data_IF_706935031276
#
_entry.id   IF_706935031276
#
_cell.length_a   1.000
_cell.length_b   1.000
_cell.length_c   1.000
_cell.angle_alpha   90.00
_cell.angle_beta   90.00
_cell.angle_gamma   90.00
#
_symmetry.space_group_name_H-M   'P 1'
#
loop_
_entity.id
_entity.type
_entity.pdbx_description
1 polymer ?
#
# COMPACT_ATOMS: atom_id res chain seq x y z
N UNK A 1 -12.73 6.80 -8.29
CA UNK A 1 -12.90 8.07 -6.95
C UNK A 1 -11.83 8.18 -6.48
N UNK A 2 -10.93 9.33 -6.45
CA UNK A 2 -10.05 9.75 -5.44
C UNK A 2 -10.18 9.75 -4.10
N UNK A 3 -9.35 9.50 -3.17
CA UNK A 3 -9.30 9.26 -1.74
C UNK A 3 -8.46 10.51 -1.16
N UNK A 4 -8.91 11.43 -1.14
CA UNK A 4 -8.27 12.95 0.09
C UNK A 4 -8.72 12.53 0.90
N UNK A 5 -7.14 12.35 1.61
CA UNK A 5 -6.69 12.29 3.52
C UNK A 5 -7.13 13.68 3.99
N UNK A 6 -7.85 13.58 5.10
CA UNK A 6 -7.58 14.75 6.35
C UNK A 6 -6.87 14.70 7.34
N UNK A 7 -5.68 14.65 7.30
CA UNK A 7 -4.57 14.61 8.37
C UNK A 7 -4.43 15.66 9.70
N UNK A 8 -4.12 15.27 10.85
CA UNK A 8 -3.89 16.03 11.68
C UNK A 8 -2.79 16.86 11.26
N UNK A 9 -1.89 17.96 12.00
CA UNK A 9 -0.70 18.25 12.06
C UNK A 9 0.48 17.50 12.61
N UNK A 10 0.13 16.71 13.83
CA UNK A 10 0.97 15.46 14.13
C UNK A 10 1.13 14.24 12.52
N UNK A 11 -0.21 13.85 12.62
CA UNK A 11 0.07 13.17 11.32
C UNK A 11 1.03 13.57 10.09
N UNK A 12 0.88 14.51 9.45
CA UNK A 12 1.82 15.68 8.48
C UNK A 12 3.54 15.75 8.93
N UNK A 13 3.37 16.00 10.15
CA UNK A 13 5.15 15.81 10.56
C UNK A 13 5.78 14.75 10.57
N UNK A 14 4.33 13.53 11.85
CA UNK A 14 5.16 12.75 12.38
C UNK A 14 4.89 11.70 10.78
N UNK A 15 4.20 10.87 9.86
CA UNK A 15 4.08 10.14 9.78
C UNK A 15 4.34 10.27 7.89
N UNK A 16 3.90 11.60 7.63
CA UNK A 16 4.44 11.88 5.83
C UNK A 16 5.88 12.51 5.92
N UNK A 17 6.68 13.15 7.16
CA UNK A 17 7.59 13.54 7.07
C UNK A 17 7.48 14.73 6.35
N UNK A 18 6.64 15.57 6.85
CA UNK A 18 6.47 17.22 5.69
C UNK A 18 7.11 18.03 6.87
N UNK A 19 7.79 19.21 6.31
CA UNK A 19 8.03 21.03 6.95
C UNK A 19 7.02 20.94 7.89
N UNK A 20 6.93 21.51 8.81
CA UNK A 20 6.06 23.25 9.64
C UNK A 20 5.33 23.62 8.72
N UNK A 21 6.22 24.07 7.49
CA UNK A 21 5.57 25.30 6.64
C UNK A 21 4.95 24.34 5.97
N UNK A 22 4.91 23.61 5.22
CA UNK A 22 4.04 22.49 4.21
C UNK A 22 2.78 22.30 5.23
N UNK A 23 2.77 21.87 6.82
CA UNK A 23 2.14 21.22 6.88
C UNK A 23 0.91 21.96 7.54
N UNK A 24 1.08 23.31 7.86
CA UNK A 24 0.82 24.54 7.74
C UNK A 24 -0.03 24.93 6.32
N UNK A 25 0.75 25.03 5.26
CA UNK A 25 -0.11 25.15 4.23
C UNK A 25 -1.16 24.37 3.77
N UNK A 26 -0.39 22.75 3.72
CA UNK A 26 -1.81 22.04 3.86
C UNK A 26 -2.91 21.84 4.69
N UNK A 27 -3.05 22.19 6.20
CA UNK A 27 -3.96 22.67 6.78
C UNK A 27 -4.79 24.00 6.33
N UNK A 28 -4.42 24.87 5.79
CA UNK A 28 -5.10 26.04 4.89
C UNK A 28 -6.01 25.64 3.35
N UNK A 29 -5.20 24.73 2.79
CA UNK A 29 -5.63 23.95 2.02
C UNK A 29 -6.98 23.18 2.19
N UNK A 30 -7.02 22.48 3.36
CA UNK A 30 -7.84 21.15 4.03
C UNK A 30 -9.11 22.52 4.12
N UNK A 31 -9.08 24.04 5.14
CA UNK A 31 -9.87 24.47 5.08
C UNK A 31 -10.44 25.13 4.06
N UNK A 32 -10.08 24.69 2.83
CA UNK A 32 -10.31 25.40 1.40
C UNK A 32 -10.81 24.53 0.96
N UNK A 33 -11.36 23.33 1.68
CA UNK A 33 -11.95 22.13 1.28
C UNK A 33 -11.02 21.42 -0.15
N UNK A 34 -10.20 21.57 -0.30
CA UNK A 34 -8.86 21.20 -1.55
C UNK A 34 -8.34 19.96 -0.12
N UNK A 35 -8.01 18.69 -0.68
CA UNK A 35 -7.50 17.30 -0.01
C UNK A 35 -6.31 16.99 -0.89
N UNK A 36 -5.28 16.49 -0.56
CA UNK A 36 -3.88 15.93 -1.08
C UNK A 36 -4.42 13.93 -0.81
N UNK A 37 -4.22 13.37 -1.72
CA UNK A 37 -4.12 12.06 -1.82
C UNK A 37 -2.77 11.64 -0.75
N UNK A 38 -2.66 10.29 -0.44
CA UNK A 38 -1.72 10.16 0.20
C UNK A 38 0.05 10.15 -0.58
N UNK A 39 0.12 9.63 -1.36
CA UNK A 39 0.68 9.37 -2.27
C UNK A 39 1.14 10.96 -2.71
N UNK A 40 0.55 12.16 -3.29
CA UNK A 40 1.34 13.11 -3.13
C UNK A 40 1.81 13.84 -1.64
N UNK A 41 1.16 13.63 -0.64
CA UNK A 41 2.25 13.95 0.67
C UNK A 41 3.08 13.21 0.87
N UNK A 42 3.53 12.14 0.35
CA UNK A 42 4.70 11.17 1.05
C UNK A 42 5.90 11.95 -0.52
N UNK A 43 5.40 12.79 -1.43
CA UNK A 43 6.24 12.52 -2.79
C UNK A 43 6.73 14.50 -2.09
N UNK A 44 6.13 14.77 -1.28
CA UNK A 44 5.97 16.20 -0.41
C UNK A 44 7.37 16.75 0.56
N UNK A 45 8.59 15.57 0.44
CA UNK A 45 9.44 15.78 1.36
C UNK A 45 10.22 16.98 1.17
N UNK A 46 10.67 17.36 2.76
CA UNK A 46 11.20 18.84 3.00
C UNK A 46 12.75 19.09 1.84
N UNK A 47 13.04 20.17 1.24
CA UNK A 47 13.53 20.06 -0.17
C UNK A 47 13.48 20.24 -1.63
N UNK A 48 12.15 18.83 -1.66
CA UNK A 48 11.35 18.49 -2.62
C UNK A 48 10.47 19.72 -3.71
N UNK A 49 10.97 19.20 -4.91
CA UNK A 49 10.54 20.18 -6.08
C UNK A 49 8.72 20.31 -6.08
N UNK A 50 8.08 19.22 -5.14
CA UNK A 50 6.70 18.75 -4.57
C UNK A 50 6.27 19.96 -3.70
N UNK A 51 6.93 19.92 -2.62
CA UNK A 51 7.26 20.92 -1.32
C UNK A 51 7.48 22.19 -1.90
N UNK A 52 8.24 22.88 -2.47
CA UNK A 52 8.51 23.87 -3.42
C UNK A 52 6.95 24.44 -4.17
N UNK A 53 6.77 23.02 -4.86
CA UNK A 53 5.24 23.51 -5.95
C UNK A 53 4.34 23.71 -4.53
N UNK A 54 3.58 23.17 -3.70
CA UNK A 54 2.97 23.42 -2.65
C UNK A 54 2.68 24.70 -1.62
N UNK A 55 3.91 24.99 -2.04
CA UNK A 55 3.99 25.85 -0.97
C UNK A 55 3.98 27.34 -1.70
N UNK A 56 3.83 27.42 -2.90
CA UNK A 56 3.32 28.53 -3.84
C UNK A 56 2.24 29.09 -3.41
N UNK A 57 2.29 30.63 -3.68
CA UNK A 57 0.96 31.26 -3.33
C UNK A 57 -0.10 30.93 -4.20
N UNK A 58 0.22 31.27 -5.06
CA UNK A 58 -1.21 30.63 -6.50
C UNK A 58 -1.80 29.59 -6.31
N UNK A 59 -1.34 28.23 -5.65
CA UNK A 59 -1.87 27.07 -5.59
C UNK A 59 -3.26 27.29 -4.27
N UNK A 60 -2.76 28.34 -3.04
CA UNK A 60 -3.55 28.57 -2.01
C UNK A 60 -4.72 29.76 -2.79
N UNK A 61 -4.17 30.58 -3.31
CA UNK A 61 -4.83 31.84 -3.86
C UNK A 61 -6.23 31.02 -5.03
N UNK A 62 -5.96 30.49 -5.61
CA UNK A 62 -6.37 29.71 -6.89
C UNK A 62 -7.12 28.19 -6.33
N UNK A 63 -6.95 27.85 -4.95
CA UNK A 63 -7.53 26.28 -4.11
C UNK A 63 -9.24 26.79 -5.05
N UNK A 64 -10.04 27.59 -4.87
CA UNK A 64 -10.87 27.69 -4.92
C UNK A 64 -11.43 26.99 -6.44
N UNK A 65 -10.74 27.17 -7.38
CA UNK A 65 -10.94 27.06 -8.59
C UNK A 65 -9.57 26.14 -9.64
N UNK A 66 -9.16 25.47 -8.51
CA UNK A 66 -8.23 24.65 -9.11
C UNK A 66 -8.86 23.39 -10.09
N UNK A 67 -8.67 23.10 -10.90
CA UNK A 67 -8.98 21.91 -11.75
C UNK A 67 -7.91 21.20 -12.74
N UNK A 68 -7.77 20.09 -13.33
CA UNK A 68 -6.42 19.60 -13.94
C UNK A 68 -5.82 20.24 -14.93
N UNK A 69 -6.41 20.71 -15.49
CA UNK A 69 -5.57 21.92 -16.50
C UNK A 69 -4.58 22.94 -16.22
N UNK A 70 -5.80 23.34 -15.16
CA UNK A 70 -4.64 24.54 -14.29
C UNK A 70 -3.62 24.13 -13.50
N UNK A 71 -3.56 22.80 -12.59
CA UNK A 71 -2.84 22.23 -11.93
C UNK A 71 -1.18 21.91 -12.95
N UNK A 72 -1.81 21.27 -14.16
CA UNK A 72 -0.71 20.65 -15.06
C UNK A 72 -0.05 21.49 -15.25
N UNK A 73 -0.99 22.90 -16.10
CA UNK A 73 0.22 24.52 -16.01
C UNK A 73 1.10 25.02 -15.17
N UNK A 74 0.26 24.78 -14.02
CA UNK A 74 1.29 25.29 -12.69
C UNK A 74 2.61 24.43 -12.43
N UNK A 75 2.32 23.37 -12.59
CA UNK A 75 3.43 22.33 -12.31
C UNK A 75 4.05 22.13 -13.74
N UNK A 76 3.99 22.34 -14.64
CA UNK A 76 4.81 22.54 -15.63
C UNK A 76 5.60 23.67 -16.08
N UNK A 77 5.25 24.62 -14.82
CA UNK A 77 5.74 26.31 -14.67
C UNK A 77 6.77 26.24 -14.05
N UNK A 78 6.39 25.10 -12.73
CA UNK A 78 7.76 24.63 -11.64
C UNK A 78 8.56 23.67 -12.34
N UNK A 79 8.63 23.34 -13.81
CA UNK A 79 9.47 21.78 -14.03
C UNK A 79 8.91 21.13 -13.00
N UNK A 80 8.07 20.40 -12.67
CA UNK A 80 7.54 19.35 -11.63
C UNK A 80 7.56 18.28 -12.47
N UNK A 81 8.29 16.85 -12.39
CA UNK A 81 8.06 15.88 -12.95
C UNK A 81 7.52 14.74 -11.84
N UNK A 82 6.09 15.32 -12.30
CA UNK A 82 5.03 14.65 -11.83
C UNK A 82 3.56 15.23 -12.25
N UNK A 83 3.01 14.20 -12.67
CA UNK A 83 1.49 14.25 -13.48
C UNK A 83 0.59 14.34 -12.39
N UNK A 84 0.14 15.54 -11.79
CA UNK A 84 -0.81 15.75 -10.85
C UNK A 84 -2.27 16.05 -11.62
N UNK A 85 -3.25 15.57 -10.66
CA UNK A 85 -4.57 15.85 -11.44
C UNK A 85 -5.28 15.80 -10.15
N UNK A 86 -6.58 17.17 -10.58
CA UNK A 86 -7.71 17.01 -9.51
C UNK A 86 -9.05 16.57 -10.03
N UNK A 87 -9.85 15.72 -8.99
CA UNK A 87 -11.03 15.37 -9.48
C UNK A 87 -11.59 16.51 -8.18
N UNK A 88 -12.89 16.88 -8.90
CA UNK A 88 -14.01 17.67 -8.24
C UNK A 88 -15.46 16.71 -7.96
N UNK A 89 -15.23 16.62 -6.52
CA UNK A 89 -16.43 15.75 -6.08
C UNK A 89 -17.67 16.22 -5.22
N UNK A 90 -17.60 17.88 -5.98
CA UNK A 90 -18.81 19.35 -5.42
C UNK A 90 -18.19 19.76 -4.18
N UNK A 91 -18.50 19.10 -3.02
CA UNK A 91 -18.24 19.54 -1.77
C UNK A 91 -16.77 20.03 -1.38
N UNK A 92 -16.00 19.15 -2.17
CA UNK A 92 -14.64 19.31 -2.29
C UNK A 92 -13.90 18.83 -3.39
N UNK A 93 -12.60 19.06 -3.39
CA UNK A 93 -11.17 18.74 -4.63
C UNK A 93 -10.16 18.19 -3.65
N UNK A 94 -10.33 16.55 -4.61
CA UNK A 94 -9.13 15.81 -4.14
C UNK A 94 -7.79 15.94 -5.69
N UNK A 95 -6.96 16.29 -4.92
CA UNK A 95 -5.01 16.76 -5.85
C UNK A 95 -4.75 14.88 -5.11
N UNK A 96 -4.36 14.19 -6.62
CA UNK A 96 -4.00 13.05 -6.90
C UNK A 96 -2.82 13.36 -8.19
N UNK A 97 -2.07 12.01 -7.70
CA UNK A 97 -1.43 11.46 -9.10
C UNK A 97 -2.49 11.12 -10.72
N UNK A 98 -2.43 11.61 -11.69
CA UNK A 98 -2.96 11.50 -12.61
C UNK A 98 -3.09 9.43 -12.89
N UNK A 99 -2.39 8.89 -12.63
CA UNK A 99 -2.42 7.56 -12.58
C UNK A 99 -3.50 6.67 -10.98
N UNK A 100 -3.68 7.58 -10.66
CA UNK A 100 -4.64 7.74 -9.44
C UNK A 100 -5.62 7.64 -9.97
N UNK A 101 -6.35 8.66 -10.39
CA UNK A 101 -7.50 9.07 -11.27
C UNK A 101 -7.72 8.30 -12.24
N UNK A 102 -7.30 7.42 -12.84
CA UNK A 102 -6.88 6.61 -14.04
C UNK A 102 -7.72 5.31 -13.27
N UNK A 103 -6.47 5.25 -12.52
CA UNK A 103 -6.76 3.62 -11.75
C UNK A 103 -8.24 3.39 -10.82
N UNK A 104 -8.57 4.62 -10.46
CA UNK A 104 -9.80 4.58 -9.76
C UNK A 104 -10.99 4.52 -10.75
N UNK A 105 -10.81 4.64 -11.87
CA UNK A 105 -11.69 4.26 -12.99
C UNK A 105 -12.17 2.45 -13.22
N UNK A 106 -10.53 1.95 -13.24
CA UNK A 106 -10.31 0.70 -13.52
C UNK A 106 -10.51 -0.71 -12.61
N UNK A 107 -10.32 -0.31 -11.36
CA UNK A 107 -10.18 -1.07 -10.09
C UNK A 107 -11.78 -0.87 -9.47
N UNK A 108 -12.78 -0.13 -9.95
CA UNK A 108 -13.55 -0.06 -9.11
C UNK A 108 -14.86 -0.81 -10.44
N UNK A 109 -14.89 -1.64 -11.18
CA UNK A 109 -15.33 -2.53 -11.91
C UNK A 109 -15.72 -3.43 -10.75
N UNK A 110 -17.07 -3.52 -10.62
CA UNK A 110 -16.89 -5.12 -9.88
C UNK A 110 -16.56 -6.53 -10.70
N UNK A 111 -16.10 -7.11 -10.15
CA UNK A 111 -15.16 -8.43 -10.81
C UNK A 111 -16.53 -9.20 -11.91
N UNK A 112 -16.48 -9.32 -12.93
CA UNK A 112 -17.11 -9.59 -13.85
C UNK A 112 -18.29 -10.54 -13.43
N UNK A 113 -19.42 -10.40 -12.66
CA UNK A 113 -20.24 -11.55 -12.63
C UNK A 113 -19.75 -12.77 -13.02
N UNK A 114 -19.78 -13.68 -12.85
CA UNK A 114 -20.02 -15.23 -14.02
C UNK A 114 -21.05 -15.47 -13.80
N UNK A 115 -22.00 -14.55 -15.07
CA UNK A 115 -22.91 -15.10 -15.82
C UNK A 115 -23.10 -16.94 -15.68
N UNK A 116 -23.54 -17.37 -15.21
CA UNK A 116 -23.88 -18.60 -15.00
C UNK A 116 -24.26 -18.53 -16.74
N UNK A 117 -23.86 -18.98 -17.71
CA UNK A 117 -23.80 -20.15 -18.39
C UNK A 117 -23.03 -21.59 -18.40
N UNK A 118 -23.58 -23.26 -17.96
CA UNK A 118 -23.35 -24.16 -17.29
C UNK A 118 -22.44 -24.14 -18.95
N UNK A 119 -21.05 -25.11 -18.27
CA UNK A 119 -20.53 -25.96 -18.58
C UNK A 119 -20.59 -27.19 -17.92
N UNK A 120 -21.20 -28.08 -18.87
CA UNK A 120 -21.59 -29.53 -18.12
C UNK A 120 -20.06 -30.03 -17.47
N UNK A 121 -19.96 -30.62 -16.74
CA UNK A 121 -19.09 -31.30 -16.01
C UNK A 121 -19.29 -32.61 -17.04
N UNK A 122 -18.59 -32.53 -17.99
CA UNK A 122 -18.11 -34.60 -18.52
C UNK A 122 -16.91 -34.67 -16.79
N UNK A 123 -17.18 -36.10 -16.91
CA UNK A 123 -16.32 -36.68 -15.79
C UNK A 123 -15.17 -36.90 -16.69
N UNK A 124 -13.82 -36.64 -16.16
CA UNK A 124 -12.75 -36.84 -17.08
C UNK A 124 -12.32 -38.30 -16.24
N UNK A 125 -12.49 -39.14 -16.87
CA UNK A 125 -12.14 -40.85 -16.59
C UNK A 125 -10.12 -40.37 -16.20
N UNK A 126 -9.65 -40.80 -14.96
CA UNK A 126 -8.34 -40.17 -15.03
C UNK A 126 -7.68 -41.73 -14.67
N UNK A 127 -7.70 -42.32 -15.47
CA UNK A 127 -6.32 -43.38 -15.57
C UNK A 127 -5.62 -43.52 -14.36
N UNK A 128 -5.68 -44.42 -13.70
CA UNK A 128 -4.65 -44.82 -12.45
C UNK A 128 -3.57 -44.73 -12.28
N UNK A 129 -2.82 -44.70 -13.29
CA UNK A 129 -1.86 -44.83 -14.00
C UNK A 129 -0.34 -43.56 -13.87
N UNK A 130 -1.29 -42.21 -14.32
CA UNK A 130 -0.54 -41.34 -14.40
C UNK A 130 -0.38 -40.39 -13.08
N UNK A 131 -0.36 -40.82 -11.77
CA UNK A 131 -0.51 -40.26 -10.74
C UNK A 131 1.05 -40.69 -10.08
N UNK A 132 2.40 -40.66 -11.14
CA UNK A 132 3.32 -40.93 -10.62
C UNK A 132 4.69 -40.36 -11.23
N UNK A 133 4.60 -39.47 -11.82
CA UNK A 133 5.26 -38.22 -11.86
C UNK A 133 5.52 -37.19 -11.38
N UNK A 134 6.35 -35.94 -10.48
CA UNK A 134 5.98 -35.00 -9.52
C UNK A 134 6.29 -33.50 -10.58
N UNK A 135 5.14 -33.38 -11.22
CA UNK A 135 5.11 -32.14 -12.03
C UNK A 135 5.54 -31.28 -10.23
N UNK A 136 6.44 -30.20 -10.62
CA UNK A 136 6.78 -29.24 -9.50
C UNK A 136 6.30 -27.97 -9.59
N UNK A 137 5.01 -28.32 -8.61
CA UNK A 137 3.91 -27.02 -8.09
C UNK A 137 3.21 -27.71 -6.98
N UNK A 138 3.87 -29.25 -6.73
CA UNK A 138 2.61 -29.32 -5.24
C UNK A 138 3.56 -29.68 -3.83
N UNK A 139 3.75 -28.13 -3.85
CA UNK A 139 4.03 -27.84 -2.61
C UNK A 139 3.20 -26.65 -2.16
N UNK A 140 1.45 -27.19 -2.34
CA UNK A 140 0.36 -26.21 -1.50
C UNK A 140 0.34 -27.13 -0.43
N UNK A 141 0.93 -26.50 0.52
CA UNK A 141 1.28 -27.24 1.96
C UNK A 141 -0.42 -27.27 2.70
N UNK A 142 -0.25 -28.49 3.59
CA UNK A 142 -1.12 -28.37 4.02
C UNK A 142 -1.30 -27.27 5.07
N UNK A 143 -2.83 -27.14 3.97
CA UNK A 143 -3.70 -25.74 4.72
C UNK A 143 -3.63 -25.43 6.30
N UNK A 144 -2.56 -24.90 7.11
CA UNK A 144 -2.49 -24.73 8.29
C UNK A 144 -4.05 -24.22 9.29
N UNK A 145 -3.83 -25.30 10.59
CA UNK A 145 -5.08 -24.83 10.71
C UNK A 145 -5.11 -23.25 11.71
N UNK A 146 -6.07 -22.67 11.68
CA UNK A 146 -6.45 -21.28 12.52
C UNK A 146 -5.14 -21.23 13.90
N UNK A 147 -5.14 -22.38 14.22
CA UNK A 147 -4.78 -22.35 16.16
C UNK A 147 -3.31 -22.67 15.54
N UNK A 148 -2.56 -23.40 14.70
CA UNK A 148 -1.15 -23.37 14.31
C UNK A 148 -0.73 -21.83 13.67
N UNK A 149 -1.62 -20.96 13.53
CA UNK A 149 -1.27 -19.74 12.70
C UNK A 149 -1.45 -18.98 13.48
N UNK A 150 -2.04 -19.18 15.33
CA UNK A 150 -1.86 -18.32 16.46
C UNK A 150 -1.18 -18.61 17.19
N UNK A 151 -0.53 -19.95 17.19
CA UNK A 151 0.86 -20.29 17.68
C UNK A 151 1.94 -19.59 17.17
N UNK A 152 1.79 -19.42 15.91
CA UNK A 152 3.32 -18.93 15.21
C UNK A 152 3.28 -17.66 15.54
N UNK A 153 2.54 -16.99 15.57
CA UNK A 153 2.04 -15.48 16.05
C UNK A 153 2.56 -15.26 17.55
N UNK A 154 1.85 -15.92 18.46
CA UNK A 154 2.67 -15.89 19.75
C UNK A 154 4.02 -16.12 19.78
N UNK A 155 4.68 -17.29 18.77
CA UNK A 155 6.23 -17.60 19.30
C UNK A 155 6.24 -16.50 18.37
N UNK A 156 6.15 -15.76 17.64
CA UNK A 156 7.01 -14.53 16.92
C UNK A 156 7.21 -13.12 18.06
N UNK A 157 6.02 -12.97 18.55
CA UNK A 157 5.34 -12.20 19.85
C UNK A 157 6.39 -12.54 20.95
N UNK A 158 6.51 -13.08 21.80
CA UNK A 158 6.83 -13.12 23.24
C UNK A 158 7.97 -14.11 23.21
N UNK A 159 8.14 -15.66 22.46
CA UNK A 159 9.37 -16.19 21.90
C UNK A 159 10.53 -15.43 22.74
N UNK A 160 11.49 -16.44 23.66
CA UNK A 160 12.65 -15.83 24.05
C UNK A 160 13.80 -16.71 22.87
N UNK A 161 13.42 -17.58 22.99
CA UNK A 161 14.73 -18.71 22.06
C UNK A 161 14.43 -17.98 20.01
N UNK A 162 15.33 -17.73 19.85
CA UNK A 162 15.82 -17.10 18.51
C UNK A 162 15.72 -18.24 17.64
N UNK A 163 16.30 -19.65 17.45
CA UNK A 163 15.69 -20.31 16.70
C UNK A 163 13.98 -20.70 16.30
N UNK A 164 13.73 -20.91 17.28
CA UNK A 164 11.80 -21.20 17.22
C UNK A 164 10.83 -19.68 16.78
N UNK A 165 11.76 -18.82 16.82
CA UNK A 165 11.29 -17.41 16.27
C UNK A 165 11.71 -17.52 14.48
N UNK A 166 12.91 -17.71 14.17
CA UNK A 166 12.98 -18.02 12.88
C UNK A 166 12.25 -19.26 12.36
N UNK A 167 12.25 -20.06 13.17
CA UNK A 167 10.93 -20.72 12.11
C UNK A 167 9.81 -20.62 12.10
N UNK A 168 9.58 -20.05 13.41
CA UNK A 168 7.98 -19.49 13.11
C UNK A 168 7.59 -18.14 11.85
N UNK A 169 8.80 -17.16 11.79
CA UNK A 169 8.97 -16.70 10.52
C UNK A 169 8.65 -17.27 9.28
N UNK A 170 9.71 -18.30 9.41
CA UNK A 170 9.65 -18.95 7.93
C UNK A 170 8.28 -19.41 7.21
N UNK A 171 7.34 -19.94 8.27
CA UNK A 171 6.20 -20.48 8.66
C UNK A 171 5.68 -19.52 8.26
N UNK A 172 5.60 -18.08 8.80
CA UNK A 172 4.20 -17.64 8.01
C UNK A 172 4.59 -16.80 7.19
N UNK A 173 5.39 -16.72 6.27
CA UNK A 173 6.16 -16.00 5.17
C UNK A 173 4.91 -17.61 4.02
N UNK A 174 5.37 -18.87 3.89
CA UNK A 174 4.23 -19.63 3.47
C UNK A 174 2.77 -19.90 4.16
N UNK A 175 2.09 -19.50 4.95
CA UNK A 175 0.92 -19.68 5.29
C UNK A 175 -0.08 -18.50 4.85
N UNK A 176 -1.31 -19.38 4.41
CA UNK A 176 -2.34 -18.45 4.06
C UNK A 176 -2.98 -17.47 5.06
N UNK A 177 -2.58 -16.78 4.82
CA UNK A 177 -2.48 -14.64 5.72
C UNK A 177 -2.26 -13.81 4.93
N UNK A 178 -3.37 -12.96 4.53
CA UNK A 178 -3.27 -11.55 4.06
C UNK A 178 -1.46 -10.61 4.54
N UNK A 179 -1.18 -10.63 3.37
CA UNK A 179 0.40 -9.95 2.95
C UNK A 179 0.43 -9.24 3.78
N UNK A 180 -0.68 -7.98 4.02
CA UNK A 180 -0.32 -7.02 5.34
C UNK A 180 -0.60 -7.45 6.54
N UNK A 181 -1.04 -8.56 7.53
CA UNK A 181 -0.64 -9.51 8.41
C UNK A 181 0.74 -10.11 8.50
N UNK A 182 1.02 -10.46 7.47
CA UNK A 182 2.65 -11.00 7.27
C UNK A 182 3.77 -10.07 7.45
N UNK A 183 3.83 -8.79 6.93
CA UNK A 183 4.43 -7.67 6.80
C UNK A 183 4.41 -7.33 8.14
N UNK A 184 3.48 -6.70 8.63
CA UNK A 184 3.34 -6.58 10.16
C UNK A 184 3.95 -7.45 11.16
N UNK A 185 4.36 -8.62 11.03
CA UNK A 185 4.77 -9.71 11.98
C UNK A 185 6.69 -9.84 11.64
N UNK A 186 6.58 -9.61 10.55
CA UNK A 186 8.04 -9.47 9.87
C UNK A 186 8.61 -7.72 10.09
N UNK A 187 7.85 -7.04 10.23
CA UNK A 187 8.40 -5.97 10.77
C UNK A 187 8.80 -5.97 11.82
N UNK A 188 7.72 -6.10 12.51
CA UNK A 188 7.83 -5.97 14.67
C UNK A 188 9.35 -7.14 14.73
N UNK A 189 9.40 -8.15 13.90
CA UNK A 189 10.87 -8.85 14.32
C UNK A 189 11.98 -8.04 13.89
N UNK A 190 12.27 -7.41 12.71
CA UNK A 190 13.28 -6.36 12.62
C UNK A 190 13.60 -5.80 13.91
N UNK A 191 13.18 -5.48 14.83
CA UNK A 191 13.27 -4.97 16.10
C UNK A 191 13.84 -6.39 17.18
N UNK A 192 13.80 -7.35 16.71
CA UNK A 192 14.07 -7.99 17.38
C UNK A 192 15.94 -8.28 18.37
N UNK A 193 16.06 -8.50 19.20
CA UNK A 193 17.57 -8.50 20.10
C UNK A 193 18.58 -9.64 19.40
N UNK A 194 17.94 -10.62 19.12
CA UNK A 194 18.82 -11.57 18.28
C UNK A 194 19.00 -10.74 16.32
N UNK A 195 20.39 -10.93 16.27
CA UNK A 195 20.81 -10.32 14.92
C UNK A 195 20.52 -11.47 14.21
N UNK A 196 20.14 -12.58 14.18
CA UNK A 196 19.42 -13.97 13.34
C UNK A 196 17.97 -13.48 13.09
N UNK A 197 17.26 -13.68 14.11
CA UNK A 197 16.13 -13.09 13.99
C UNK A 197 15.72 -12.32 12.89
N UNK A 198 16.61 -10.86 12.75
CA UNK A 198 16.65 -9.53 12.42
C UNK A 198 16.32 -9.97 10.32
N UNK A 199 17.99 -10.93 10.54
CA UNK A 199 18.14 -11.25 9.17
C UNK A 199 17.02 -11.83 8.82
N UNK A 200 16.31 -13.14 9.14
CA UNK A 200 15.03 -13.83 8.62
C UNK A 200 14.12 -12.88 8.14
N UNK A 201 13.75 -12.00 9.50
CA UNK A 201 12.56 -11.28 9.15
C UNK A 201 13.16 -9.95 8.40
N UNK A 202 14.18 -10.05 7.75
CA UNK A 202 14.54 -8.60 6.27
C UNK A 202 14.69 -9.55 5.05
N UNK A 203 14.79 -11.08 5.48
CA UNK A 203 14.84 -11.80 4.09
C UNK A 203 13.13 -12.27 3.52
N UNK A 204 12.66 -12.47 4.79
CA UNK A 204 10.86 -12.44 4.72
C UNK A 204 10.08 -11.15 3.95
N UNK A 205 10.52 -10.54 4.17
CA UNK A 205 9.84 -8.93 4.00
C UNK A 205 10.31 -9.30 2.25
N UNK A 206 11.62 -9.20 2.07
CA UNK A 206 11.98 -9.37 0.64
C UNK A 206 11.52 -10.41 -0.35
N UNK A 207 10.94 -11.45 0.73
CA UNK A 207 10.39 -12.92 -0.44
C UNK A 207 8.50 -11.65 -1.11
N UNK A 208 8.19 -11.05 0.32
CA UNK A 208 6.66 -10.39 0.14
C UNK A 208 7.24 -9.31 -0.88
N UNK A 209 7.79 -8.81 -1.46
CA UNK A 209 8.78 -7.87 -2.20
C UNK A 209 8.00 -5.87 -1.17
N UNK A 210 8.43 -6.34 0.07
CA UNK A 210 8.12 -5.60 0.89
C UNK A 210 9.46 -4.72 1.55
N UNK A 211 10.78 -5.04 1.05
CA UNK A 211 11.96 -4.10 0.89
C UNK A 211 12.36 -2.95 -0.28
N UNK A 212 11.59 -2.40 -0.31
CA UNK A 212 12.05 -1.32 -1.62
C UNK A 212 12.34 -0.22 -0.99
#
# INVERSE_FOLDING_TARGET
MLEGIRPTKADLTGRFGLSQRLSVRIGALLASKVELTATVLESAKPGSPVEAFFLRREILAEAASLDTDRIQTLAADAKLDLDLAVEDQGARRVIGLEEELAAAADFAAPPPALSGNGLALMPIDVDPMLALMPAAGALAGASMSADDVAKLKLTILTGVEPKAKIEALRKIVIAALPQNEKGMLLLRAISDESPEVRAEAAAGLRALGLDD
#
